data_IF_278528231465
#
_entry.id   IF_278528231465
#
_cell.length_a   1.000
_cell.length_b   1.000
_cell.length_c   1.000
_cell.angle_alpha   90.00
_cell.angle_beta   90.00
_cell.angle_gamma   90.00
#
_symmetry.space_group_name_H-M   'P 1'
#
loop_
_entity.id
_entity.type
_entity.pdbx_description
1 polymer ?
#
# COMPACT_ATOMS: atom_id res chain seq x y z
N UNK A 1 -33.70 31.14 86.33
CA UNK A 1 -32.26 30.43 86.20
C UNK A 1 -32.11 29.60 84.86
N UNK A 2 -31.63 30.36 83.83
CA UNK A 2 -30.96 30.14 82.46
C UNK A 2 -29.67 29.38 82.34
N UNK A 3 -29.53 28.32 82.12
CA UNK A 3 -28.21 27.43 81.52
C UNK A 3 -27.50 27.89 80.43
N UNK A 4 -26.70 28.54 80.06
CA UNK A 4 -25.78 28.27 78.78
C UNK A 4 -25.31 27.44 78.71
N UNK A 5 -25.42 26.74 77.15
CA UNK A 5 -24.38 25.62 76.90
C UNK A 5 -23.89 25.83 75.95
N UNK A 6 -22.48 25.94 75.91
CA UNK A 6 -21.25 26.43 74.96
C UNK A 6 -20.85 25.08 74.71
N UNK A 7 -21.28 25.14 72.61
CA UNK A 7 -20.93 24.35 72.14
C UNK A 7 -19.52 24.65 71.07
N UNK A 8 -18.51 23.81 71.79
CA UNK A 8 -17.49 23.43 71.08
C UNK A 8 -17.52 23.47 69.64
N UNK A 9 -16.95 23.93 68.74
CA UNK A 9 -16.84 23.46 67.14
C UNK A 9 -15.78 22.98 66.80
N UNK A 10 -15.46 21.90 66.60
CA UNK A 10 -14.34 21.31 66.14
C UNK A 10 -13.96 21.13 64.84
N UNK A 11 -13.08 21.98 64.62
CA UNK A 11 -12.37 22.16 63.08
C UNK A 11 -11.46 21.17 63.04
N UNK A 12 -11.99 19.79 62.14
CA UNK A 12 -11.35 18.67 60.98
C UNK A 12 -10.30 19.22 60.38
N UNK A 13 -9.40 19.34 60.26
CA UNK A 13 -8.51 19.36 59.33
C UNK A 13 -8.28 18.25 58.38
N UNK A 14 -8.97 18.47 57.45
CA UNK A 14 -8.29 17.43 56.17
C UNK A 14 -6.81 17.13 55.26
N UNK A 15 -6.03 16.92 55.66
CA UNK A 15 -5.01 17.30 54.70
C UNK A 15 -5.00 16.31 53.93
N UNK A 16 -5.77 16.70 52.63
CA UNK A 16 -5.26 16.05 50.93
C UNK A 16 -3.96 15.34 50.56
N UNK A 17 -3.65 14.41 51.05
CA UNK A 17 -2.47 13.92 49.80
C UNK A 17 -2.61 13.80 48.80
N UNK A 18 -1.82 14.86 48.31
CA UNK A 18 -1.73 14.84 46.49
C UNK A 18 -1.21 14.19 45.97
N UNK A 19 -1.21 12.78 45.62
CA UNK A 19 -0.66 12.09 45.09
C UNK A 19 -0.35 12.35 43.41
N UNK A 20 0.41 12.53 42.90
CA UNK A 20 0.99 13.00 41.77
C UNK A 20 0.35 11.74 41.05
N UNK A 21 -0.63 12.54 40.22
CA UNK A 21 -1.16 11.69 38.94
C UNK A 21 0.13 11.48 37.67
N UNK A 22 0.71 10.40 37.78
CA UNK A 22 1.48 9.78 36.97
C UNK A 22 0.92 10.33 35.06
N UNK A 23 1.07 11.22 34.68
CA UNK A 23 0.96 11.44 33.10
C UNK A 23 0.64 10.10 32.64
N UNK A 24 -0.36 10.03 31.97
CA UNK A 24 -0.68 8.95 31.55
C UNK A 24 -0.31 8.42 30.00
N UNK A 25 0.41 8.27 29.45
CA UNK A 25 1.02 7.87 28.69
C UNK A 25 -0.10 7.46 27.57
N UNK A 26 -0.14 8.12 26.61
CA UNK A 26 -0.90 7.27 25.48
C UNK A 26 -0.99 6.24 25.04
N UNK A 27 -2.16 5.26 25.25
CA UNK A 27 -1.37 4.13 24.64
C UNK A 27 -0.71 3.69 22.81
N UNK A 28 0.26 3.00 22.55
CA UNK A 28 0.89 2.96 21.08
C UNK A 28 -0.25 2.87 20.59
N UNK A 29 0.14 3.22 19.09
CA UNK A 29 -1.06 3.20 17.95
C UNK A 29 -0.58 2.25 16.82
N UNK A 30 -0.58 1.52 16.13
CA UNK A 30 -0.59 0.69 14.61
C UNK A 30 -0.57 2.02 13.93
N UNK A 31 0.34 1.61 12.75
CA UNK A 31 0.32 2.34 11.86
C UNK A 31 0.98 1.08 10.47
N UNK A 32 0.05 1.52 9.70
CA UNK A 32 0.60 0.85 8.61
C UNK A 32 2.16 0.77 7.84
N UNK A 33 2.47 0.08 7.73
CA UNK A 33 4.50 -0.17 7.44
C UNK A 33 4.81 -0.82 5.77
N UNK A 34 3.57 -1.96 5.45
CA UNK A 34 3.11 -2.00 4.49
C UNK A 34 1.89 -2.63 3.86
N UNK A 35 1.48 -2.32 2.59
CA UNK A 35 -0.14 -2.52 2.28
C UNK A 35 0.32 -3.08 0.89
N UNK A 36 -0.25 -3.43 0.27
CA UNK A 36 -1.06 -3.74 -1.52
C UNK A 36 -2.28 -4.02 -1.33
N UNK A 37 -2.53 -3.63 -2.86
CA UNK A 37 -3.80 -3.65 -3.43
C UNK A 37 -4.19 -5.15 -3.70
N UNK A 38 -4.91 -5.87 -3.62
CA UNK A 38 -5.70 -7.01 -3.82
C UNK A 38 -6.31 -6.73 -5.41
N UNK A 39 -6.49 -8.27 -6.01
CA UNK A 39 -7.30 -8.49 -6.93
C UNK A 39 -8.09 -9.76 -6.73
N UNK A 40 -8.71 -10.18 -7.51
CA UNK A 40 -9.41 -12.14 -7.83
C UNK A 40 -8.30 -12.36 -8.64
N UNK A 41 -7.90 -13.83 -8.38
CA UNK A 41 -7.39 -14.43 -9.41
C UNK A 41 -7.73 -16.15 -8.93
N UNK A 42 -7.27 -16.79 -10.00
CA UNK A 42 -7.60 -18.36 -9.88
C UNK A 42 -5.91 -19.19 -9.55
N UNK A 43 -6.46 -19.97 -8.59
CA UNK A 43 -5.26 -20.85 -8.18
C UNK A 43 -4.26 -21.39 -9.27
N UNK A 44 -4.74 -21.93 -10.48
CA UNK A 44 -4.34 -22.38 -11.73
C UNK A 44 -3.29 -21.11 -11.51
N UNK A 45 -3.43 -20.28 -11.55
CA UNK A 45 -2.00 -19.01 -11.93
C UNK A 45 -0.71 -18.81 -10.52
N UNK A 46 -0.91 -19.87 -9.70
CA UNK A 46 0.26 -19.89 -9.06
C UNK A 46 0.88 -21.28 -9.02
N UNK A 47 1.90 -21.72 -8.72
CA UNK A 47 2.78 -22.53 -9.25
C UNK A 47 2.73 -23.65 -7.85
N UNK A 48 1.46 -23.84 -7.49
CA UNK A 48 1.08 -24.54 -6.68
C UNK A 48 1.05 -26.14 -6.46
N UNK A 49 1.68 -26.59 -5.63
CA UNK A 49 1.22 -27.87 -5.81
C UNK A 49 0.20 -28.38 -5.11
N UNK A 50 -0.01 -29.82 -5.48
CA UNK A 50 -1.97 -29.83 -4.93
C UNK A 50 -1.24 -30.29 -3.13
N UNK A 51 -2.91 -30.12 -2.14
CA UNK A 51 -2.59 -30.37 -1.13
C UNK A 51 -2.16 -29.26 -0.29
N UNK A 52 -1.87 -29.66 1.01
CA UNK A 52 -1.13 -28.69 1.52
C UNK A 52 0.11 -28.02 1.00
N UNK A 53 0.44 -26.60 1.44
CA UNK A 53 1.44 -26.20 0.98
C UNK A 53 1.77 -24.78 1.87
N UNK A 54 3.17 -24.32 2.16
CA UNK A 54 3.78 -23.53 2.29
C UNK A 54 4.31 -22.36 1.84
N UNK A 55 3.46 -21.54 1.84
CA UNK A 55 3.98 -19.60 0.77
C UNK A 55 4.90 -19.06 1.67
N UNK A 56 6.05 -18.44 1.66
CA UNK A 56 6.85 -17.57 1.93
C UNK A 56 6.32 -16.35 0.77
N UNK A 57 6.54 -15.21 1.69
CA UNK A 57 6.57 -13.74 0.77
C UNK A 57 7.66 -13.06 1.57
N UNK A 58 8.00 -12.24 0.97
CA UNK A 58 8.87 -11.23 1.42
C UNK A 58 8.28 -9.92 0.83
N UNK A 59 8.14 -9.14 1.97
CA UNK A 59 7.72 -7.51 2.07
C UNK A 59 8.83 -6.72 2.54
N UNK A 60 9.05 -5.27 1.86
CA UNK A 60 10.12 -4.33 2.33
C UNK A 60 8.72 -3.42 2.90
N UNK A 61 9.33 -3.26 4.74
CA UNK A 61 8.61 -2.56 5.56
C UNK A 61 9.33 -1.11 5.06
N UNK A 62 7.70 -0.33 4.93
CA UNK A 62 8.17 1.37 5.41
C UNK A 62 8.69 2.21 6.49
N UNK A 63 8.25 1.42 7.36
CA UNK A 63 8.46 2.34 8.83
C UNK A 63 8.75 0.87 9.79
N UNK A 64 9.14 0.93 10.92
CA UNK A 64 10.05 0.56 12.03
C UNK A 64 9.00 0.28 12.97
N UNK A 65 8.65 -0.65 14.10
CA UNK A 65 8.41 -0.49 15.45
C UNK A 65 8.88 -1.26 16.15
N UNK A 66 8.44 -1.61 17.39
CA UNK A 66 8.34 -2.67 18.68
C UNK A 66 7.53 -3.77 18.51
N UNK A 67 6.67 -3.81 17.92
CA UNK A 67 5.33 -5.24 17.16
C UNK A 67 5.09 -4.87 16.11
N UNK A 68 4.49 -6.13 14.90
CA UNK A 68 4.23 -6.47 14.31
C UNK A 68 2.48 -7.10 14.37
N UNK A 69 1.76 -6.73 13.42
CA UNK A 69 1.05 -7.66 12.89
C UNK A 69 0.29 -7.80 11.62
N UNK A 70 0.08 -8.63 11.14
CA UNK A 70 -0.78 -8.90 9.86
C UNK A 70 -1.75 -8.90 9.40
N UNK A 71 -1.92 -8.36 8.27
CA UNK A 71 -3.68 -8.18 7.74
C UNK A 71 -3.70 -9.22 6.61
N UNK A 72 -4.36 -10.60 6.76
CA UNK A 72 -4.40 -11.70 6.40
C UNK A 72 -5.91 -11.40 4.94
N UNK A 73 -6.27 -11.71 4.09
CA UNK A 73 -7.42 -11.00 3.06
C UNK A 73 -7.91 -12.42 2.28
N UNK A 74 -9.21 -12.46 2.48
CA UNK A 74 -9.97 -13.15 1.92
C UNK A 74 -10.91 -12.68 1.03
N UNK A 75 -10.64 -11.35 0.34
CA UNK A 75 -11.02 -10.20 -0.21
C UNK A 75 -12.22 -10.74 -1.23
N UNK A 76 -11.52 -11.56 -1.79
CA UNK A 76 -11.59 -12.03 -3.40
C UNK A 76 -11.80 -13.64 -3.15
N UNK A 77 -12.50 -14.05 -2.14
CA UNK A 77 -12.11 -15.62 -2.30
C UNK A 77 -13.98 -15.72 -1.86
N UNK A 78 -14.53 -17.27 -2.56
CA UNK A 78 -15.66 -17.21 -2.51
C UNK A 78 -16.19 -18.29 -1.68
N UNK A 79 -15.48 -19.21 -1.08
CA UNK A 79 -15.33 -20.23 0.25
C UNK A 79 -14.45 -19.40 1.19
N UNK A 80 -14.57 -20.35 2.28
CA UNK A 80 -13.49 -19.57 4.03
C UNK A 80 -11.98 -20.26 3.69
N UNK A 81 -11.44 -19.12 3.51
CA UNK A 81 -9.95 -19.38 3.49
C UNK A 81 -9.85 -19.96 4.85
N UNK A 82 -8.79 -21.08 5.04
CA UNK A 82 -8.37 -22.18 6.16
C UNK A 82 -6.77 -21.68 6.09
N UNK A 83 -6.08 -21.08 7.18
CA UNK A 83 -4.59 -20.95 7.24
C UNK A 83 -4.37 -21.90 8.59
N UNK A 84 -3.30 -22.86 8.87
CA UNK A 84 -3.33 -23.57 9.65
C UNK A 84 -1.86 -23.13 10.36
N UNK A 85 -1.15 -22.21 9.88
CA UNK A 85 0.01 -21.94 11.01
C UNK A 85 0.35 -20.67 9.51
N UNK A 86 1.09 -19.30 10.68
CA UNK A 86 1.78 -18.43 10.14
C UNK A 86 2.99 -18.32 10.98
N UNK A 87 4.71 -17.65 10.50
CA UNK A 87 5.46 -16.67 10.73
C UNK A 87 5.96 -16.06 10.61
N UNK A 88 6.61 -15.21 10.97
CA UNK A 88 7.77 -13.94 10.51
C UNK A 88 8.82 -13.82 10.49
N UNK A 89 9.70 -13.78 9.90
CA UNK A 89 11.36 -13.33 10.31
C UNK A 89 11.55 -12.20 9.36
N UNK A 90 13.25 -11.84 9.93
CA UNK A 90 13.65 -11.14 8.62
C UNK A 90 14.23 -11.66 7.46
N UNK A 91 14.12 -10.98 6.14
CA UNK A 91 14.24 -12.35 5.55
C UNK A 91 15.86 -12.10 5.00
N UNK A 92 16.42 -13.06 4.44
CA UNK A 92 17.40 -12.93 4.20
C UNK A 92 18.05 -12.61 3.16
N UNK A 93 19.16 -12.89 1.94
CA UNK A 93 19.54 -12.42 0.54
C UNK A 93 18.39 -12.42 -0.39
N UNK A 94 18.19 -11.03 -0.80
CA UNK A 94 16.97 -10.87 -1.85
C UNK A 94 17.17 -11.76 -3.15
N UNK A 95 15.44 -12.10 -3.12
CA UNK A 95 15.38 -13.29 -4.45
C UNK A 95 15.92 -14.67 -3.77
N UNK A 96 16.38 -15.09 -2.43
CA UNK A 96 16.29 -16.13 -1.42
C UNK A 96 15.37 -16.20 -0.44
N UNK A 97 14.60 -17.44 -0.13
CA UNK A 97 14.08 -17.62 0.95
C UNK A 97 14.38 -17.93 1.90
N UNK A 98 15.60 -17.86 2.30
CA UNK A 98 16.50 -18.32 3.63
C UNK A 98 15.63 -16.42 4.86
N UNK A 99 15.43 -16.92 5.69
CA UNK A 99 15.09 -16.10 7.09
C UNK A 99 16.24 -16.04 7.85
N UNK A 100 16.53 -14.67 8.70
CA UNK A 100 17.34 -14.66 9.91
C UNK A 100 16.92 -15.44 10.83
N UNK A 101 17.40 -16.91 11.05
CA UNK A 101 16.60 -17.28 12.37
C UNK A 101 16.40 -17.53 13.23
N UNK A 102 17.12 -15.94 14.25
CA UNK A 102 16.59 -15.71 15.62
C UNK A 102 15.81 -14.55 15.95
N UNK A 103 15.00 -14.16 14.66
CA UNK A 103 14.01 -13.37 14.69
C UNK A 103 13.38 -13.98 14.01
N UNK A 104 12.61 -15.75 14.03
CA UNK A 104 11.29 -16.37 13.56
C UNK A 104 10.63 -16.44 14.40
N UNK A 105 9.21 -15.90 14.49
CA UNK A 105 8.59 -15.83 15.30
C UNK A 105 7.15 -16.44 14.95
N UNK A 106 6.46 -17.76 15.44
CA UNK A 106 5.50 -17.46 15.12
C UNK A 106 3.61 -16.72 15.44
N UNK A 107 3.11 -16.63 14.91
CA UNK A 107 2.01 -15.65 14.75
C UNK A 107 0.92 -16.66 14.88
N UNK A 108 0.35 -15.33 15.73
CA UNK A 108 -1.62 -16.27 16.49
C UNK A 108 -2.39 -15.57 16.13
N UNK A 109 -3.63 -15.95 16.01
CA UNK A 109 -5.02 -15.34 15.72
C UNK A 109 -5.96 -15.59 16.81
N UNK A 110 -6.10 -14.46 18.17
CA UNK A 110 -7.08 -15.10 19.04
C UNK A 110 -6.01 -16.13 20.18
N UNK A 111 -4.77 -16.10 20.06
CA UNK A 111 -4.32 -17.46 20.91
C UNK A 111 -3.85 -18.14 19.90
N UNK A 112 -4.78 -18.82 19.05
CA UNK A 112 -4.99 -19.85 18.15
C UNK A 112 -3.39 -20.00 17.41
N UNK A 113 -3.08 -20.92 16.74
CA UNK A 113 -1.96 -21.27 15.44
C UNK A 113 -2.69 -20.47 14.65
N UNK A 114 -3.72 -20.62 13.95
CA UNK A 114 -4.28 -20.63 12.95
C UNK A 114 -5.71 -19.95 12.84
N UNK A 115 -5.97 -19.68 11.52
CA UNK A 115 -7.92 -18.84 11.36
C UNK A 115 -7.99 -19.57 9.89
N UNK A 116 -9.55 -19.20 9.92
CA UNK A 116 -10.31 -19.35 9.08
C UNK A 116 -11.08 -18.19 8.95
N UNK A 117 -10.59 -17.47 7.59
CA UNK A 117 -11.08 -16.55 7.01
C UNK A 117 -12.32 -16.17 6.14
N UNK A 118 -13.67 -16.06 6.70
CA UNK A 118 -14.68 -16.03 5.91
C UNK A 118 -14.21 -15.08 4.80
N UNK A 119 -15.16 -15.70 3.56
CA UNK A 119 -15.16 -15.18 2.22
C UNK A 119 -15.87 -13.35 2.24
N UNK A 120 -14.95 -12.89 1.87
CA UNK A 120 -15.13 -11.44 1.18
C UNK A 120 -14.25 -10.32 2.75
N UNK A 121 -13.78 -11.27 3.77
CA UNK A 121 -13.34 -10.56 4.80
C UNK A 121 -11.27 -10.55 4.68
N UNK A 122 -11.32 -10.07 5.64
CA UNK A 122 -10.15 -9.31 6.30
C UNK A 122 -9.62 -10.12 7.47
N UNK A 123 -8.52 -10.36 8.24
CA UNK A 123 -8.03 -10.73 9.66
C UNK A 123 -7.11 -10.13 9.73
N UNK A 124 -6.80 -9.78 11.06
CA UNK A 124 -5.79 -9.17 11.82
C UNK A 124 -5.62 -10.62 12.51
N UNK A 125 -3.66 -10.26 12.11
CA UNK A 125 -3.16 -11.18 13.74
C UNK A 125 -3.06 -10.57 14.85
N UNK A 126 -2.58 -11.80 16.11
CA UNK A 126 -1.99 -10.83 17.45
C UNK A 126 -0.96 -10.52 17.13
N UNK A 127 -0.65 -9.06 18.06
CA UNK A 127 0.42 -8.50 17.95
C UNK A 127 1.84 -9.66 18.14
N UNK A 128 3.10 -9.57 17.21
CA UNK A 128 4.01 -10.08 17.55
C UNK A 128 5.29 -9.37 18.09
N UNK A 129 6.13 -9.83 18.72
CA UNK A 129 6.78 -9.07 19.63
C UNK A 129 8.47 -9.74 18.60
N UNK A 130 8.67 -8.54 17.37
CA UNK A 130 9.51 -8.89 16.74
C UNK A 130 9.69 -7.13 15.93
N UNK A 131 10.79 -6.42 16.90
CA UNK A 131 11.64 -5.07 16.63
C UNK A 131 12.24 -4.92 15.24
N UNK A 132 11.52 -4.18 14.52
CA UNK A 132 11.98 -4.02 12.99
C UNK A 132 12.42 -2.30 12.80
N UNK A 133 13.09 -2.48 12.10
CA UNK A 133 13.81 -1.17 11.19
C UNK A 133 12.81 -0.76 10.32
N UNK A 134 12.93 0.51 9.59
CA UNK A 134 12.21 1.27 8.43
C UNK A 134 13.26 0.39 7.41
N UNK A 135 12.64 -0.09 6.27
CA UNK A 135 12.94 -0.37 4.85
C UNK A 135 13.84 -2.22 5.25
N UNK A 136 13.36 -2.57 6.61
CA UNK A 136 13.89 -3.52 6.88
C UNK A 136 13.26 -4.98 5.70
N UNK A 137 13.61 -5.94 5.31
CA UNK A 137 12.83 -6.78 4.34
C UNK A 137 11.66 -7.96 5.45
N UNK A 138 10.96 -8.39 5.35
CA UNK A 138 9.95 -9.65 6.61
C UNK A 138 10.25 -10.18 5.46
N UNK A 139 10.03 -11.89 5.89
CA UNK A 139 9.32 -12.59 5.62
C UNK A 139 8.02 -13.07 6.26
N UNK A 140 7.05 -13.73 5.20
CA UNK A 140 5.81 -13.97 6.18
C UNK A 140 5.30 -15.29 5.29
N UNK A 141 5.65 -16.05 6.22
CA UNK A 141 5.14 -17.97 5.82
C UNK A 141 3.61 -18.29 6.15
N UNK A 142 2.98 -18.87 5.41
CA UNK A 142 1.82 -18.75 5.54
C UNK A 142 1.56 -20.80 5.48
N UNK A 143 1.42 -21.55 5.86
CA UNK A 143 1.22 -22.88 5.87
C UNK A 143 -0.53 -22.61 5.63
N UNK A 144 -1.28 -23.30 3.96
CA UNK A 144 -2.70 -23.60 3.95
C UNK A 144 -2.61 -25.37 3.56
N UNK A 145 -3.99 -25.66 3.93
CA UNK A 145 -4.08 -26.76 3.90
C UNK A 145 -4.20 -27.13 2.28
N UNK A 146 -4.73 -26.33 1.72
CA UNK A 146 -4.65 -25.92 0.03
C UNK A 146 -4.79 -24.82 -0.82
N UNK A 147 -4.45 -24.35 -1.58
CA UNK A 147 -4.49 -23.52 -1.85
C UNK A 147 -6.02 -22.84 -2.52
N UNK A 148 -6.80 -21.84 -1.91
CA UNK A 148 -7.81 -21.60 -2.08
C UNK A 148 -8.34 -21.61 -3.57
N UNK A 149 -9.00 -22.25 -4.33
CA UNK A 149 -9.36 -22.16 -6.18
C UNK A 149 -9.89 -20.49 -6.48
N UNK A 150 -9.99 -19.71 -5.72
CA UNK A 150 -10.53 -18.51 -6.14
C UNK A 150 -9.63 -17.67 -5.12
N UNK A 151 -8.44 -17.16 -5.36
CA UNK A 151 -7.58 -16.43 -3.93
C UNK A 151 -7.41 -14.87 -4.44
N UNK A 152 -7.18 -14.48 -3.34
CA UNK A 152 -7.13 -12.67 -3.37
C UNK A 152 -5.10 -11.83 -2.96
N UNK A 153 -5.32 -12.04 -4.41
CA UNK A 153 -3.70 -11.76 -5.10
C UNK A 153 -3.07 -10.26 -5.04
N UNK A 154 -2.33 -9.97 -5.22
CA UNK A 154 -1.11 -8.40 -5.98
C UNK A 154 -0.80 -9.10 -6.87
N UNK A 155 -0.41 -8.69 -8.11
CA UNK A 155 -0.22 -9.77 -9.33
C UNK A 155 1.24 -9.71 -9.79
N UNK A 156 1.75 -8.18 -9.25
CA UNK A 156 2.87 -8.05 -9.61
C UNK A 156 3.96 -7.10 -8.50
N UNK A 157 3.97 -8.35 -7.32
CA UNK A 157 4.66 -8.27 -6.37
C UNK A 157 6.30 -7.56 -6.26
N UNK A 158 7.03 -7.65 -7.45
CA UNK A 158 8.53 -6.98 -8.12
C UNK A 158 9.10 -7.86 -7.08
N UNK A 159 8.88 -8.93 -6.26
CA UNK A 159 9.54 -9.44 -4.97
C UNK A 159 9.31 -11.21 -5.50
N UNK A 160 10.18 -11.62 -5.03
CA UNK A 160 10.42 -12.89 -5.46
C UNK A 160 9.36 -13.99 -4.13
N UNK A 161 8.70 -14.53 -4.20
CA UNK A 161 7.75 -15.07 -3.20
C UNK A 161 8.35 -16.98 -3.91
N UNK A 162 7.72 -17.62 -2.57
CA UNK A 162 8.22 -19.34 -2.63
C UNK A 162 7.16 -20.05 -2.63
N UNK A 163 6.68 -20.64 -2.62
CA UNK A 163 5.55 -22.46 -2.49
C UNK A 163 6.04 -23.76 -2.84
N UNK A 164 5.81 -24.56 -1.87
CA UNK A 164 6.51 -26.13 -1.71
C UNK A 164 5.36 -26.59 -0.60
N UNK A 165 5.28 -27.60 -1.15
CA UNK A 165 4.29 -28.96 -0.62
C UNK A 165 4.84 -28.69 1.07
N UNK A 166 3.81 -29.35 1.60
CA UNK A 166 3.99 -29.63 3.09
C UNK A 166 3.90 -28.30 3.85
N UNK A 167 4.82 -28.68 5.19
CA UNK A 167 4.80 -27.96 6.05
C UNK A 167 6.14 -26.89 6.35
N UNK A 168 6.75 -26.38 5.91
CA UNK A 168 8.32 -25.82 6.20
C UNK A 168 7.88 -24.73 6.55
N UNK A 169 7.19 -24.25 7.41
CA UNK A 169 7.00 -22.41 8.24
C UNK A 169 8.13 -22.33 8.69
N UNK A 170 8.77 -23.40 9.46
CA UNK A 170 9.75 -23.15 10.47
C UNK A 170 11.16 -23.12 9.92
N UNK A 171 11.50 -23.60 8.43
CA UNK A 171 12.41 -24.12 7.67
C UNK A 171 13.18 -22.54 7.65
N UNK A 172 14.76 -22.91 8.36
CA UNK A 172 15.32 -21.91 7.61
C UNK A 172 15.53 -21.23 6.67
N UNK A 173 15.56 -21.94 5.80
CA UNK A 173 15.30 -22.37 4.01
C UNK A 173 13.97 -22.93 3.48
N UNK A 174 13.83 -22.75 2.52
CA UNK A 174 12.48 -23.33 1.63
C UNK A 174 13.39 -24.48 0.74
N UNK A 175 13.01 -25.79 0.76
CA UNK A 175 14.08 -27.00 0.08
C UNK A 175 12.49 -27.01 -0.90
N UNK A 176 13.18 -27.39 -2.54
CA UNK A 176 12.34 -27.53 -3.50
C UNK A 176 10.81 -26.83 -4.18
N UNK A 177 11.44 -25.21 -3.68
CA UNK A 177 10.18 -24.02 -3.35
C UNK A 177 10.18 -23.73 -5.31
N UNK A 178 9.21 -23.77 -5.75
CA UNK A 178 8.79 -23.19 -6.94
C UNK A 178 8.92 -20.99 -6.68
N UNK A 179 9.28 -20.50 -7.67
CA UNK A 179 8.99 -19.31 -7.44
C UNK A 179 8.19 -18.30 -8.34
N UNK A 180 7.33 -17.28 -8.18
CA UNK A 180 6.57 -16.62 -7.86
C UNK A 180 7.13 -15.04 -7.67
N UNK A 181 6.18 -14.25 -8.89
CA UNK A 181 6.03 -12.67 -8.48
C UNK A 181 4.83 -12.33 -8.03
N UNK A 182 4.26 -12.62 -7.05
CA UNK A 182 2.99 -12.20 -6.49
C UNK A 182 2.84 -12.16 -4.84
N UNK A 183 2.26 -11.84 -4.37
CA UNK A 183 1.75 -11.67 -2.97
C UNK A 183 0.27 -12.52 -2.89
N UNK A 184 0.29 -13.00 -1.86
CA UNK A 184 -0.90 -14.39 -1.99
C UNK A 184 -1.64 -14.24 -0.41
N UNK A 185 -2.67 -13.60 -0.10
CA UNK A 185 -3.88 -13.76 0.58
C UNK A 185 -3.18 -12.43 1.91
N UNK A 186 -2.07 -11.74 2.12
CA UNK A 186 -1.15 -10.54 2.45
C UNK A 186 -1.84 -9.35 1.83
N UNK A 187 -2.28 -8.93 2.88
CA UNK A 187 -2.81 -7.72 2.26
C UNK A 187 -2.34 -6.10 3.20
N UNK A 188 -1.02 -6.51 4.22
CA UNK A 188 -0.72 -4.82 4.95
C UNK A 188 0.23 -6.23 6.08
N UNK A 189 1.36 -4.77 6.75
CA UNK A 189 1.72 -5.31 7.71
C UNK A 189 1.47 -4.10 8.59
N UNK A 190 1.32 -3.75 9.52
CA UNK A 190 1.10 -2.80 11.02
C UNK A 190 2.68 -2.87 11.83
N UNK A 191 2.94 -1.99 12.47
CA UNK A 191 3.80 -1.61 13.02
C UNK A 191 3.45 -0.92 13.96
N UNK A 192 3.61 -1.44 15.66
CA UNK A 192 3.33 -0.49 16.89
C UNK A 192 4.68 0.79 16.75
N UNK A 193 3.82 2.08 16.63
CA UNK A 193 4.32 2.81 17.43
C UNK A 193 3.88 3.98 17.90
N UNK A 194 5.05 4.58 19.17
CA UNK A 194 4.49 5.78 20.11
C UNK A 194 3.52 6.73 19.64
N UNK A 195 2.61 6.52 20.39
CA UNK A 195 1.55 7.65 20.15
C UNK A 195 1.95 9.00 19.81
N UNK A 196 0.96 9.34 18.47
CA UNK A 196 1.43 10.25 17.45
C UNK A 196 2.74 10.28 16.77
N UNK A 197 3.43 9.10 16.61
CA UNK A 197 4.47 9.34 16.01
C UNK A 197 4.77 8.38 14.50
N UNK A 198 3.47 7.73 14.67
CA UNK A 198 3.02 7.03 13.37
C UNK A 198 2.31 7.82 12.34
N UNK A 199 3.20 7.74 10.74
CA UNK A 199 2.14 8.28 9.62
C UNK A 199 2.35 7.13 8.57
N UNK A 200 1.38 7.18 7.77
CA UNK A 200 1.13 6.83 6.85
C UNK A 200 0.92 7.28 5.27
N UNK A 201 1.61 7.05 4.58
CA UNK A 201 1.10 7.83 2.98
C UNK A 201 0.99 6.67 2.05
N UNK A 202 -0.22 6.62 1.34
CA UNK A 202 -0.72 5.74 0.64
C UNK A 202 -0.32 6.63 -0.99
N UNK A 203 0.16 5.65 -1.76
CA UNK A 203 -0.14 5.43 -3.21
C UNK A 203 -0.98 5.03 -4.17
N UNK A 204 -1.81 5.16 -4.12
CA UNK A 204 -2.97 5.13 -5.52
C UNK A 204 -2.65 5.39 -6.92
N UNK A 205 -2.76 3.94 -7.78
CA UNK A 205 -2.43 4.04 -8.79
C UNK A 205 -2.39 3.13 -9.51
N UNK A 206 -1.97 3.13 -11.02
CA UNK A 206 -2.07 1.97 -11.71
C UNK A 206 -0.79 1.09 -12.43
N UNK A 207 -0.36 0.58 -13.13
CA UNK A 207 0.79 -0.03 -13.37
C UNK A 207 2.08 0.62 -13.03
N UNK A 208 2.35 2.26 -13.27
CA UNK A 208 3.23 2.74 -13.11
C UNK A 208 3.24 3.39 -11.49
N UNK A 209 2.36 3.19 -11.04
CA UNK A 209 2.58 3.41 -9.42
C UNK A 209 2.98 1.72 -8.57
N UNK A 210 2.01 1.23 -9.48
CA UNK A 210 2.73 -0.83 -9.27
C UNK A 210 3.97 -0.59 -9.74
N UNK A 211 4.48 -0.39 -10.70
CA UNK A 211 6.01 -0.70 -10.90
C UNK A 211 6.39 -1.11 -11.78
N UNK A 212 5.54 -1.11 -13.07
CA UNK A 212 5.74 -2.20 -14.36
C UNK A 212 6.98 -1.47 -14.91
N UNK A 213 7.77 -2.35 -15.05
CA UNK A 213 9.18 -2.09 -15.82
C UNK A 213 10.06 -1.60 -15.08
N UNK A 214 9.98 -2.12 -13.45
CA UNK A 214 11.22 -2.22 -12.56
C UNK A 214 11.36 -3.53 -12.52
N UNK A 215 12.63 -3.52 -12.18
CA UNK A 215 13.60 -5.13 -11.32
C UNK A 215 12.72 -5.95 -10.30
N UNK A 216 12.93 -7.34 -10.05
CA UNK A 216 12.26 -7.70 -9.07
C UNK A 216 13.84 -7.69 -7.88
N UNK A 217 12.90 -8.10 -7.02
CA UNK A 217 14.14 -8.05 -5.85
C UNK A 217 14.98 -6.26 -5.51
N UNK A 218 14.62 -5.15 -6.36
CA UNK A 218 15.55 -3.99 -5.92
C UNK A 218 14.73 -3.29 -5.45
N UNK A 219 13.54 -3.48 -5.58
CA UNK A 219 13.09 -1.50 -4.78
C UNK A 219 13.27 -0.49 -5.28
N UNK A 220 13.17 -0.17 -6.82
CA UNK A 220 12.95 1.06 -7.13
C UNK A 220 12.44 1.58 -7.98
N UNK A 221 10.92 0.97 -7.83
CA UNK A 221 9.55 1.85 -8.02
C UNK A 221 9.67 3.10 -7.90
N UNK A 222 8.70 3.97 -8.03
CA UNK A 222 8.83 5.37 -6.80
C UNK A 222 8.27 5.80 -5.70
N UNK A 223 7.21 4.71 -5.46
CA UNK A 223 6.91 4.38 -3.87
C UNK A 223 8.27 4.47 -3.16
N UNK A 224 8.97 2.99 -3.53
CA UNK A 224 10.05 2.54 -2.83
C UNK A 224 11.00 3.44 -2.78
N UNK A 225 11.46 4.64 -3.95
CA UNK A 225 12.31 5.66 -4.02
C UNK A 225 11.76 6.56 -2.70
N UNK A 226 10.77 7.28 -2.67
CA UNK A 226 10.37 8.13 -2.09
C UNK A 226 10.14 7.27 -0.66
N UNK A 227 9.85 6.28 -0.06
CA UNK A 227 9.97 5.64 1.04
C UNK A 227 11.65 5.27 1.86
N UNK A 228 12.90 5.50 0.95
CA UNK A 228 13.73 5.24 1.27
C UNK A 228 14.51 7.06 1.70
N UNK A 229 13.71 7.93 0.93
CA UNK A 229 14.00 9.38 1.55
C UNK A 229 13.19 9.78 2.59
N UNK A 230 11.81 9.46 2.82
CA UNK A 230 11.59 9.48 4.03
C UNK A 230 12.17 9.02 5.16
N UNK A 231 12.80 7.62 4.96
CA UNK A 231 13.54 7.19 6.33
C UNK A 231 15.11 7.42 6.61
N UNK A 232 15.93 8.52 4.70
CA UNK A 232 16.52 9.03 5.18
C UNK A 232 17.11 10.28 6.06
N UNK A 233 15.66 11.11 6.25
CA UNK A 233 15.54 12.36 7.22
C UNK A 233 15.23 12.11 8.26
N UNK A 234 15.94 12.71 9.20
CA UNK A 234 15.33 12.02 10.69
C UNK A 234 13.84 12.88 10.78
N UNK A 235 13.39 13.73 10.15
CA UNK A 235 12.32 14.08 10.72
C UNK A 235 11.20 13.69 9.83
N UNK A 236 11.51 12.45 8.74
CA UNK A 236 10.34 12.06 8.37
C UNK A 236 10.70 10.54 8.32
N UNK A 237 11.68 10.49 9.15
CA UNK A 237 11.92 8.85 9.69
C UNK A 237 10.81 8.23 10.39
N UNK A 238 9.85 7.60 9.88
CA UNK A 238 8.89 6.71 10.77
C UNK A 238 7.77 7.12 9.98
N UNK A 239 7.80 7.94 9.05
CA UNK A 239 6.41 8.05 7.94
C UNK A 239 7.01 6.52 7.20
N UNK A 240 5.66 6.02 6.64
CA UNK A 240 5.59 4.60 5.56
C UNK A 240 5.30 5.15 4.60
N UNK A 241 5.37 4.03 3.22
CA UNK A 241 4.43 4.12 2.40
C UNK A 241 3.80 3.34 1.95
N UNK A 242 2.86 3.44 1.22
CA UNK A 242 2.14 2.04 0.98
C UNK A 242 1.91 1.90 -0.20
N UNK A 243 2.45 1.15 -0.69
CA UNK A 243 1.69 1.01 -1.98
C UNK A 243 0.45 0.00 -2.53
N UNK A 244 -0.41 0.93 -3.56
CA UNK A 244 -1.43 0.16 -3.75
C UNK A 244 -1.78 0.31 -4.91
N UNK A 245 -1.02 0.77 -5.75
CA UNK A 245 -0.79 0.62 -7.50
C UNK A 245 -1.62 -0.71 -7.81
N UNK A 246 -2.02 -0.94 -8.89
CA UNK A 246 -2.41 -2.44 -10.01
C UNK A 246 -2.33 -2.37 -11.07
N UNK A 247 -1.72 -3.34 -11.58
CA UNK A 247 -1.56 -2.73 -13.09
C UNK A 247 -2.68 -2.62 -13.76
N UNK A 248 -2.81 -2.14 -14.97
CA UNK A 248 -4.03 -1.40 -15.80
C UNK A 248 -4.76 -1.12 -14.87
N UNK A 249 -4.96 -0.54 -14.18
CA UNK A 249 -5.99 -0.03 -12.99
C UNK A 249 -6.77 1.08 -13.73
N UNK A 250 -7.72 1.15 -13.91
CA UNK A 250 -8.95 2.37 -13.81
C UNK A 250 -8.90 2.95 -12.91
N UNK A 251 -9.54 4.15 -13.19
CA UNK A 251 -10.51 5.18 -12.00
C UNK A 251 -11.57 4.94 -11.87
N UNK A 252 -12.44 4.82 -12.80
CA UNK A 252 -13.89 5.01 -13.60
C UNK A 252 -14.58 4.22 -13.57
N UNK A 253 -13.71 2.42 -14.23
CA UNK A 253 -14.16 1.07 -14.04
C UNK A 253 -13.82 0.57 -14.05
N UNK A 254 -14.04 -0.99 -13.18
CA UNK A 254 -13.24 -2.44 -13.16
C UNK A 254 -12.76 -2.43 -14.18
N UNK A 255 -11.60 -3.36 -14.14
CA UNK A 255 -10.77 -4.03 -15.18
C UNK A 255 -9.77 -5.08 -14.71
N UNK A 256 -8.41 -4.76 -14.92
CA UNK A 256 -7.23 -5.72 -14.33
C UNK A 256 -7.28 -5.85 -12.97
N UNK A 257 -8.47 -4.72 -12.19
CA UNK A 257 -9.16 -5.03 -10.83
C UNK A 257 -10.41 -4.29 -10.45
N UNK A 258 -10.46 -3.97 -9.74
CA UNK A 258 -11.60 -3.17 -9.36
C UNK A 258 -11.44 -1.52 -9.88
N UNK A 259 -12.01 -0.65 -10.25
CA UNK A 259 -11.95 0.62 -10.13
C UNK A 259 -11.52 1.44 -8.89
N UNK A 260 -10.35 2.11 -9.28
CA UNK A 260 -9.73 3.22 -8.16
C UNK A 260 -10.74 3.58 -7.16
N UNK A 261 -11.73 4.54 -7.88
CA UNK A 261 -12.55 4.92 -7.09
C UNK A 261 -13.68 3.94 -5.59
N UNK A 262 -13.57 2.58 -6.66
CA UNK A 262 -14.66 1.43 -5.64
C UNK A 262 -13.69 1.27 -4.39
N UNK A 263 -11.92 1.00 -4.44
CA UNK A 263 -11.10 0.05 -3.94
C UNK A 263 -11.27 1.24 -3.01
N UNK A 264 -11.56 2.58 -2.84
CA UNK A 264 -10.62 3.92 -2.17
C UNK A 264 -10.91 3.50 -0.13
N UNK A 265 -12.11 2.75 -0.27
CA UNK A 265 -12.48 3.26 1.32
C UNK A 265 -11.39 1.69 1.88
N UNK A 266 -11.29 0.48 0.94
CA UNK A 266 -10.70 -0.64 1.44
C UNK A 266 -9.29 -0.23 1.15
N UNK A 267 -8.94 0.06 0.26
CA UNK A 267 -7.16 0.06 -0.26
C UNK A 267 -6.49 1.55 0.80
N UNK A 268 -6.98 2.65 1.03
CA UNK A 268 -6.65 3.63 1.13
C UNK A 268 -7.28 4.17 2.63
N UNK A 269 -8.66 4.40 2.42
CA UNK A 269 -8.96 5.29 3.65
C UNK A 269 -8.76 5.11 4.60
N UNK A 270 -9.13 3.21 4.65
CA UNK A 270 -9.00 1.95 6.17
C UNK A 270 -7.26 2.21 6.32
N UNK A 271 -6.27 2.57 6.16
CA UNK A 271 -5.30 2.01 6.28
C UNK A 271 -4.38 2.66 7.47
N UNK A 272 -4.18 1.78 8.58
CA UNK A 272 -3.80 2.54 10.04
C UNK A 272 -2.83 3.38 9.35
N UNK A 273 -3.21 4.76 10.45
CA UNK A 273 -2.23 5.54 10.24
C UNK A 273 -1.42 6.66 9.12
N UNK A 274 -2.92 6.41 7.98
CA UNK A 274 -2.84 7.42 6.57
C UNK A 274 -2.90 8.68 6.68
N UNK A 275 -2.11 9.41 7.04
CA UNK A 275 -1.91 11.15 6.68
C UNK A 275 -2.30 11.90 5.77
N UNK A 276 -1.97 11.09 4.58
CA UNK A 276 -2.08 11.41 3.30
C UNK A 276 -1.56 10.59 2.11
N UNK A 277 -2.27 10.90 1.21
CA UNK A 277 -1.85 10.03 -0.41
C UNK A 277 -1.90 10.99 -1.13
N UNK A 278 -0.90 10.18 -2.35
CA UNK A 278 -0.42 10.66 -3.74
C UNK A 278 -1.66 9.73 -4.32
N UNK A 279 -2.19 10.44 -5.71
CA UNK A 279 -2.67 9.43 -6.72
C UNK A 279 -2.37 10.30 -7.99
N UNK A 280 -2.13 8.66 -8.69
CA UNK A 280 -1.50 8.90 -9.95
C UNK A 280 -2.33 7.91 -10.83
N UNK A 281 -3.24 8.28 -11.53
CA UNK A 281 -3.88 7.19 -11.95
C UNK A 281 -4.85 7.90 -13.52
N UNK A 282 -5.38 7.59 -14.24
CA UNK A 282 -6.12 7.14 -15.26
C UNK A 282 -5.74 7.49 -16.68
N UNK A 283 -3.99 7.00 -16.89
CA UNK A 283 -3.98 6.63 -18.40
C UNK A 283 -4.47 5.98 -18.46
N UNK A 284 -4.74 4.77 -18.17
CA UNK A 284 -5.96 3.24 -18.54
C UNK A 284 -6.99 3.99 -18.61
N UNK A 285 -7.82 5.07 -18.32
CA UNK A 285 -9.46 5.19 -18.88
C UNK A 285 -9.18 5.70 -19.92
N UNK A 286 -8.04 6.98 -20.33
CA UNK A 286 -8.39 7.65 -21.23
C UNK A 286 -7.31 6.66 -22.67
N UNK A 287 -6.18 5.62 -22.57
CA UNK A 287 -5.42 4.84 -23.39
C UNK A 287 -6.41 3.83 -23.86
N UNK A 288 -7.62 3.40 -22.62
CA UNK A 288 -8.69 2.22 -22.75
C UNK A 288 -9.72 2.42 -23.72
N UNK A 289 -9.98 3.65 -23.90
CA UNK A 289 -11.29 4.22 -24.71
C UNK A 289 -11.00 3.40 -26.17
N UNK A 290 -9.48 3.10 -27.06
CA UNK A 290 -9.09 2.41 -28.15
C UNK A 290 -9.32 1.42 -28.18
N UNK A 291 -9.37 0.74 -27.22
CA UNK A 291 -9.80 -0.91 -26.95
C UNK A 291 -11.02 -1.30 -27.01
N UNK A 292 -12.27 -0.22 -26.72
CA UNK A 292 -13.60 -0.45 -26.78
C UNK A 292 -14.60 0.10 -27.72
N UNK A 293 -13.68 0.22 -28.90
CA UNK A 293 -14.60 0.23 -30.07
C UNK A 293 -14.14 1.96 -30.37
N UNK A 294 -15.05 2.72 -31.38
CA UNK A 294 -14.66 3.76 -32.05
C UNK A 294 -14.83 4.86 -31.24
N UNK A 295 -13.94 5.45 -30.97
CA UNK A 295 -13.61 7.13 -29.66
C UNK A 295 -14.24 7.97 -30.81
N UNK A 296 -15.29 8.41 -29.90
CA UNK A 296 -16.00 9.50 -30.49
C UNK A 296 -15.40 10.55 -29.67
N UNK A 297 -15.66 11.96 -30.07
CA UNK A 297 -15.74 13.47 -29.12
C UNK A 297 -16.19 13.24 -28.01
N UNK A 298 -17.74 12.66 -27.97
CA UNK A 298 -18.54 12.49 -27.05
C UNK A 298 -17.77 11.52 -25.91
N UNK A 299 -17.44 10.53 -26.19
CA UNK A 299 -16.90 9.26 -25.28
C UNK A 299 -15.34 10.30 -24.76
N UNK A 300 -14.55 10.85 -25.44
CA UNK A 300 -13.37 11.55 -25.02
C UNK A 300 -13.94 12.47 -23.81
N UNK A 301 -14.79 13.38 -23.88
CA UNK A 301 -15.48 14.32 -22.88
C UNK A 301 -15.90 13.34 -21.90
N UNK A 302 -16.70 12.39 -21.79
CA UNK A 302 -16.92 11.98 -20.79
C UNK A 302 -16.20 11.31 -20.13
N UNK A 303 -14.82 10.37 -20.59
CA UNK A 303 -13.73 10.13 -19.70
C UNK A 303 -12.98 11.79 -19.18
N UNK A 304 -12.53 12.62 -19.40
CA UNK A 304 -12.26 13.56 -19.03
C UNK A 304 -12.47 13.75 -18.10
N UNK A 305 -14.41 14.41 -17.98
CA UNK A 305 -15.10 14.91 -17.01
C UNK A 305 -15.44 14.04 -16.02
N UNK A 306 -15.60 12.84 -16.21
CA UNK A 306 -15.65 11.55 -15.12
C UNK A 306 -13.91 11.71 -14.58
N UNK A 307 -12.97 11.79 -15.33
CA UNK A 307 -12.07 11.50 -14.54
C UNK A 307 -11.96 13.15 -13.46
N UNK A 308 -11.86 13.79 -13.90
CA UNK A 308 -12.37 15.03 -13.15
C UNK A 308 -13.00 14.75 -11.83
N UNK A 309 -14.36 14.30 -12.28
CA UNK A 309 -15.65 14.14 -11.16
C UNK A 309 -15.01 13.03 -10.10
N UNK A 310 -14.01 12.05 -10.87
CA UNK A 310 -13.74 11.13 -9.43
C UNK A 310 -12.58 11.78 -8.84
N UNK A 311 -11.71 12.68 -9.31
CA UNK A 311 -10.91 12.94 -8.25
C UNK A 311 -11.41 13.89 -7.39
N UNK A 312 -12.47 14.60 -7.78
CA UNK A 312 -12.90 15.53 -6.64
C UNK A 312 -14.00 14.45 -5.63
N UNK A 313 -14.43 13.46 -5.83
CA UNK A 313 -14.89 12.23 -4.68
C UNK A 313 -13.75 12.26 -4.24
N UNK A 314 -12.77 11.33 -4.92
CA UNK A 314 -11.50 11.06 -3.59
C UNK A 314 -10.87 12.28 -2.86
N UNK A 315 -10.51 13.41 -3.48
CA UNK A 315 -10.17 14.49 -2.10
C UNK A 315 -10.89 14.99 -1.53
N UNK A 316 -12.85 14.82 -1.68
CA UNK A 316 -13.60 15.30 -0.81
C UNK A 316 -13.76 13.95 0.42
N UNK A 317 -13.37 12.73 0.27
CA UNK A 317 -13.68 11.87 1.17
C UNK A 317 -12.54 11.62 2.10
N UNK A 318 -11.56 11.88 1.62
CA UNK A 318 -10.39 11.68 1.82
C UNK A 318 -10.25 12.77 2.97
N UNK A 319 -10.49 14.34 2.33
CA UNK A 319 -10.51 15.71 3.61
C UNK A 319 -11.60 14.97 4.46
N UNK A 320 -12.64 13.99 4.72
CA UNK A 320 -13.59 14.08 5.64
C UNK A 320 -12.95 13.05 6.81
N UNK A 321 -11.34 12.16 6.65
CA UNK A 321 -10.81 11.23 7.37
C UNK A 321 -9.89 12.10 7.50
N UNK A 322 -9.76 13.65 7.46
CA UNK A 322 -7.91 14.50 7.85
C UNK A 322 -7.10 13.79 6.92
N UNK A 323 -7.21 13.46 6.03
CA UNK A 323 -6.22 12.72 4.83
C UNK A 323 -6.05 13.66 4.30
N UNK A 324 -4.62 14.50 3.82
CA UNK A 324 -4.07 14.96 2.58
C UNK A 324 -4.24 14.28 1.48
N UNK A 325 -4.09 15.09 0.04
CA UNK A 325 -4.09 14.61 -1.01
C UNK A 325 -3.79 15.20 -1.44
N UNK A 326 -2.09 14.67 -2.70
CA UNK A 326 -1.36 15.29 -3.53
C UNK A 326 -1.86 14.78 -4.53
N UNK A 327 -1.95 15.51 -5.41
CA UNK A 327 -2.38 15.48 -7.07
C UNK A 327 -1.21 14.63 -7.78
N UNK A 328 -0.99 13.85 -8.80
CA UNK A 328 0.08 13.71 -9.71
C UNK A 328 -0.62 13.54 -11.11
N UNK A 329 -0.01 14.44 -11.65
CA UNK A 329 0.07 14.45 -13.25
C UNK A 329 0.32 13.19 -14.16
N UNK A 330 -0.72 13.06 -15.02
CA UNK A 330 -0.56 12.00 -15.58
C UNK A 330 0.60 11.88 -16.88
N UNK A 331 1.70 10.61 -16.71
CA UNK A 331 2.62 10.75 -17.69
C UNK A 331 2.54 11.14 -18.94
N UNK A 332 3.27 11.27 -19.99
CA UNK A 332 3.56 11.18 -21.50
C UNK A 332 3.34 9.95 -21.85
N UNK A 333 2.33 9.41 -22.65
CA UNK A 333 2.90 8.02 -23.72
C UNK A 333 2.76 7.86 -24.65
N UNK A 334 2.57 8.97 -25.74
CA UNK A 334 2.77 9.28 -27.22
C UNK A 334 3.99 7.87 -27.67
N UNK A 335 3.54 7.68 -28.36
CA UNK A 335 4.32 6.63 -29.53
C UNK A 335 4.17 5.08 -28.67
N UNK A 336 3.49 4.92 -27.46
CA UNK A 336 3.26 3.77 -27.13
C UNK A 336 2.32 2.58 -27.64
N UNK A 337 2.79 1.26 -28.23
CA UNK A 337 2.15 0.35 -28.35
C UNK A 337 1.13 -0.33 -27.78
N UNK A 338 1.03 -0.05 -26.59
CA UNK A 338 0.01 -0.41 -25.88
C UNK A 338 -1.41 -0.23 -26.11
N UNK A 339 -1.55 1.35 -26.27
CA UNK A 339 -3.14 1.97 -26.36
C UNK A 339 -2.57 2.93 -27.48
N UNK A 340 -4.16 3.32 -28.43
CA UNK A 340 -3.35 4.32 -29.40
C UNK A 340 -3.58 5.52 -29.00
N UNK A 341 -2.40 5.83 -28.86
CA UNK A 341 -1.81 7.19 -28.37
C UNK A 341 -1.59 8.30 -29.52
N UNK A 342 -2.82 8.73 -30.11
CA UNK A 342 -2.65 9.53 -31.08
C UNK A 342 -2.88 10.90 -30.53
N UNK A 343 -3.06 12.16 -31.26
CA UNK A 343 -2.79 13.73 -30.64
C UNK A 343 -4.00 13.85 -29.87
N UNK A 344 -5.24 13.57 -30.33
CA UNK A 344 -6.49 13.45 -29.53
C UNK A 344 -6.48 12.88 -27.86
N UNK A 345 -5.40 11.78 -27.96
CA UNK A 345 -5.50 11.05 -26.32
C UNK A 345 -4.15 11.88 -25.50
N UNK A 346 -3.56 12.07 -26.00
CA UNK A 346 -2.77 13.89 -25.68
C UNK A 346 -3.24 15.20 -25.55
N UNK A 347 -4.07 15.29 -26.13
CA UNK A 347 -4.83 16.30 -25.63
C UNK A 347 -5.38 15.96 -24.57
N UNK A 348 -6.25 15.33 -24.21
CA UNK A 348 -7.32 14.38 -23.48
C UNK A 348 -6.30 14.10 -22.21
N UNK A 349 -5.22 14.27 -22.09
CA UNK A 349 -4.33 13.60 -21.02
C UNK A 349 -3.81 15.32 -20.25
N UNK A 350 -3.27 16.04 -21.54
CA UNK A 350 -2.87 17.38 -21.10
C UNK A 350 -4.50 18.31 -20.64
N UNK A 351 -5.65 18.23 -20.87
CA UNK A 351 -6.94 18.48 -20.23
C UNK A 351 -6.86 18.10 -18.59
N UNK A 352 -6.97 17.07 -18.68
CA UNK A 352 -6.69 16.16 -17.48
C UNK A 352 -5.26 16.92 -16.50
N UNK A 353 -4.41 16.80 -16.86
CA UNK A 353 -3.38 17.45 -16.24
C UNK A 353 -3.37 18.72 -15.80
N UNK A 354 -4.10 19.62 -16.80
CA UNK A 354 -3.81 20.98 -16.78
C UNK A 354 -5.07 21.13 -15.23
N UNK A 355 -6.10 20.51 -15.52
CA UNK A 355 -6.86 20.67 -14.47
C UNK A 355 -6.22 19.96 -12.94
N UNK A 356 -5.53 18.89 -12.78
CA UNK A 356 -4.65 18.45 -11.77
C UNK A 356 -4.14 19.73 -11.46
N UNK A 357 -3.18 20.65 -11.80
CA UNK A 357 -1.90 21.86 -11.60
C UNK A 357 -2.81 22.74 -11.39
N UNK A 358 -3.72 23.17 -11.85
CA UNK A 358 -4.75 24.42 -11.71
C UNK A 358 -6.01 24.75 -11.01
N UNK A 359 -6.71 23.68 -10.60
CA UNK A 359 -7.99 23.62 -9.84
C UNK A 359 -8.16 23.91 -9.05
N UNK A 360 -6.99 23.72 -7.71
CA UNK A 360 -6.89 24.44 -6.48
C UNK A 360 -7.47 23.12 -5.46
N UNK A 361 -7.98 21.71 -6.07
CA UNK A 361 -9.01 21.01 -5.68
C UNK A 361 -7.74 20.20 -4.65
N UNK A 362 -6.73 19.80 -5.18
CA UNK A 362 -5.60 18.98 -4.36
C UNK A 362 -4.66 19.98 -3.35
N UNK A 363 -4.50 19.24 -2.37
CA UNK A 363 -3.51 19.98 -0.60
C UNK A 363 -2.37 19.91 -2.00
N UNK A 364 -1.80 19.59 -2.84
CA UNK A 364 -0.46 19.73 -3.14
C UNK A 364 -0.74 19.13 -4.96
N UNK A 365 0.23 19.60 -5.39
CA UNK A 365 0.51 18.93 -6.76
C UNK A 365 1.97 18.23 -6.97
N UNK A 366 2.18 16.48 -7.51
CA UNK A 366 3.60 16.62 -7.92
C UNK A 366 3.15 16.45 -9.64
N UNK A 367 4.43 17.27 -10.32
CA UNK A 367 4.04 17.32 -11.74
C UNK A 367 5.04 16.45 -12.40
N UNK A 368 4.44 14.89 -12.05
CA UNK A 368 4.85 13.85 -13.30
C UNK A 368 5.25 13.56 -14.48
N UNK A 369 4.51 14.37 -14.95
CA UNK A 369 4.26 15.19 -16.27
C UNK A 369 5.76 15.72 -16.85
N UNK A 370 6.11 16.74 -16.17
CA UNK A 370 7.22 17.70 -16.56
C UNK A 370 8.33 17.20 -16.25
N UNK A 371 8.51 15.93 -14.95
CA UNK A 371 9.36 15.47 -14.32
C UNK A 371 10.02 14.43 -15.53
N UNK A 372 9.09 13.38 -16.37
CA UNK A 372 9.53 12.38 -17.00
C UNK A 372 9.36 12.79 -18.48
N UNK A 373 8.32 13.67 -19.31
CA UNK A 373 8.52 13.60 -20.65
C UNK A 373 9.92 14.42 -21.28
N UNK A 374 10.14 13.91 -22.41
CA UNK A 374 11.21 14.51 -23.55
C UNK A 374 11.13 15.81 -23.96
N UNK A 375 11.82 16.76 -23.53
CA UNK A 375 12.19 18.57 -24.03
C UNK A 375 11.52 18.79 -24.92
N UNK A 376 12.03 17.83 -26.44
CA UNK A 376 12.13 18.21 -27.47
C UNK A 376 10.40 17.19 -28.35
N UNK A 377 10.11 16.38 -27.68
CA UNK A 377 8.75 15.56 -27.70
C UNK A 377 7.99 15.74 -26.36
N UNK A 378 7.31 16.53 -25.82
CA UNK A 378 6.78 16.64 -24.55
C UNK A 378 5.67 15.80 -24.28
N UNK A 379 5.08 15.06 -25.74
CA UNK A 379 3.75 14.01 -25.79
C UNK A 379 4.69 12.22 -25.36
N UNK A 380 5.93 12.51 -24.78
CA UNK A 380 6.74 11.02 -25.21
C UNK A 380 7.40 11.16 -23.80
N UNK A 381 7.57 9.76 -23.31
CA UNK A 381 8.80 9.88 -22.33
C UNK A 381 10.15 10.14 -22.44
N UNK A 382 10.86 10.99 -21.60
CA UNK A 382 12.25 11.12 -21.97
C UNK A 382 13.18 9.71 -22.41
N UNK A 383 13.71 9.60 -23.46
CA UNK A 383 13.81 7.87 -23.63
C UNK A 383 15.38 6.91 -22.71
N UNK A 384 15.78 8.11 -21.36
CA UNK A 384 16.23 7.65 -20.47
C UNK A 384 15.54 7.20 -19.96
N UNK A 385 14.33 7.74 -19.56
CA UNK A 385 13.08 7.39 -18.06
C UNK A 385 11.99 6.45 -19.17
N UNK A 386 12.36 6.04 -20.23
CA UNK A 386 11.43 4.95 -20.71
C UNK A 386 11.87 3.82 -20.69
N UNK A 387 11.30 2.31 -20.03
CA UNK A 387 11.49 1.20 -19.99
C UNK A 387 11.36 0.47 -21.60
N UNK A 388 11.24 1.28 -22.88
CA UNK A 388 10.97 0.46 -24.07
C UNK A 388 9.67 0.42 -24.14
N UNK A 389 8.68 0.51 -23.98
CA UNK A 389 7.15 0.82 -24.47
C UNK A 389 6.40 1.80 -24.73
N UNK A 390 7.11 2.94 -24.28
CA UNK A 390 6.64 4.48 -24.38
C UNK A 390 5.67 4.88 -23.57
N UNK A 391 5.24 3.83 -22.18
CA UNK A 391 4.21 3.82 -21.26
C UNK A 391 4.51 4.09 -19.86
N UNK A 392 5.79 3.12 -19.50
CA UNK A 392 6.43 2.48 -18.05
C UNK A 392 7.27 3.04 -18.19
N UNK A 393 7.83 3.96 -16.70
CA UNK A 393 9.08 4.65 -16.63
C UNK A 393 10.41 3.31 -16.40
N UNK A 394 11.46 3.83 -16.86
CA UNK A 394 12.91 2.64 -16.28
C UNK A 394 13.35 3.06 -14.68
N UNK A 395 14.51 2.50 -14.52
CA UNK A 395 14.85 2.64 -12.69
C UNK A 395 15.08 3.80 -12.81
N UNK A 396 15.55 5.08 -13.85
CA UNK A 396 15.66 6.31 -14.07
C UNK A 396 14.77 7.29 -13.70
N UNK A 397 13.81 6.83 -14.74
CA UNK A 397 12.52 7.70 -14.72
C UNK A 397 11.74 7.16 -13.05
N UNK A 398 11.65 6.11 -12.69
CA UNK A 398 11.04 5.64 -11.28
C UNK A 398 12.40 6.65 -10.44
N UNK A 399 13.49 6.96 -10.22
CA UNK A 399 14.19 7.70 -9.33
C UNK A 399 13.59 8.51 -9.67
N UNK A 400 13.89 9.56 -10.67
CA UNK A 400 13.65 10.81 -10.66
C UNK A 400 11.81 11.12 -10.38
N UNK A 401 10.89 10.43 -10.88
CA UNK A 401 9.50 10.44 -10.23
C UNK A 401 9.36 10.77 -8.72
N UNK A 402 9.98 9.71 -7.66
CA UNK A 402 10.51 9.21 -6.36
C UNK A 402 10.96 10.54 -6.14
N UNK A 403 12.02 11.29 -6.29
CA UNK A 403 12.53 12.33 -6.40
C UNK A 403 11.93 13.63 -6.10
N UNK A 404 10.98 13.50 -7.21
CA UNK A 404 10.26 14.82 -7.11
C UNK A 404 9.17 15.13 -6.45
N UNK A 405 8.66 14.43 -5.27
CA UNK A 405 7.61 14.35 -4.68
C UNK A 405 8.16 15.05 -3.75
N UNK A 406 7.17 16.12 -3.06
CA UNK A 406 7.80 17.24 -2.32
C UNK A 406 7.20 16.76 -0.90
N UNK A 407 8.17 16.49 -0.10
CA UNK A 407 8.64 16.03 1.43
C UNK A 407 7.07 16.92 1.78
N UNK A 408 7.58 18.40 2.09
CA UNK A 408 6.41 19.06 2.65
C UNK A 408 4.93 19.10 2.02
N UNK A 409 4.62 18.48 1.23
CA UNK A 409 3.48 18.18 1.04
C UNK A 409 2.35 17.15 1.18
N UNK A 410 3.27 16.25 2.30
CA UNK A 410 2.64 15.28 2.98
C UNK A 410 2.82 15.56 4.40
N UNK A 411 2.74 16.50 4.68
CA UNK A 411 2.73 16.76 5.94
C UNK A 411 1.65 17.59 6.29
#
# INVERSE_FOLDING_TARGET
MRRIGTRLLGLALCVGLAWPAAAATSPPTWTGSWATALVSTDAANLPAPQGEVTIRQVVRLGAGGSRLRLRLANTFGTAPLRIDGARVALAGAPGGSTIVADTDRAVSFDGQAGVTIPPGATWLSDPVNLPVEGLARLAVSLRLPEVPRQASVHRSARTTAFIVAGDQLAAPELTDAATFTQWAQLAGVDVERPAGKGMAVVTLGDSITDGSGAGVDVYERWPDVLAARLQADPRTKGVSVLNVGIGGNKLLKDGSGQAALARLDRDVLAQPGVKAMIVLIGVNDIGGLSREGEVTPEKRTQVVTGLIAAYRQIVTRAHERGIRVVGATILPCGGTKVYRSDADADADRQAVNAWIRDSGVFDAVVDFDKVTRDPAHPERLLPAYDSGDQLHPSPAGYKAMGEAVPIKALD
#
